data_IF_215025502358
#
_entry.id   IF_215025502358
#
_cell.length_a   1.000
_cell.length_b   1.000
_cell.length_c   1.000
_cell.angle_alpha   90.00
_cell.angle_beta   90.00
_cell.angle_gamma   90.00
#
_symmetry.space_group_name_H-M   'P 1'
#
loop_
_entity.id
_entity.type
_entity.pdbx_description
1 polymer ?
#
# COMPACT_ATOMS: atom_id res chain seq x y z
N UNK A 1 -60.81 46.65 -0.76
CA UNK A 1 -59.90 47.63 -1.15
C UNK A 1 -58.61 46.67 -0.80
N UNK A 2 -58.20 46.58 -2.09
CA UNK A 2 -56.54 46.01 -2.03
C UNK A 2 -55.43 46.49 -2.18
N UNK A 3 -54.31 45.84 -0.80
CA UNK A 3 -52.98 46.48 -0.58
C UNK A 3 -52.46 45.59 -1.76
N UNK A 4 -52.16 45.75 -2.68
CA UNK A 4 -50.58 45.19 -3.11
C UNK A 4 -49.43 45.93 -3.05
N UNK A 5 -48.65 44.74 -2.43
CA UNK A 5 -47.32 45.12 -2.10
C UNK A 5 -46.32 45.25 -3.02
N UNK A 6 -46.70 45.63 -3.77
CA UNK A 6 -45.02 44.94 -5.10
C UNK A 6 -43.73 45.80 -4.42
N UNK A 7 -43.06 44.73 -3.90
CA UNK A 7 -41.79 44.55 -3.69
C UNK A 7 -41.02 44.43 -5.33
N UNK A 8 -40.19 46.04 -5.58
CA UNK A 8 -39.36 45.76 -6.44
C UNK A 8 -38.24 45.98 -5.65
N UNK A 9 -37.16 44.50 -6.12
CA UNK A 9 -35.68 44.24 -5.92
C UNK A 9 -35.37 45.06 -6.52
N UNK A 10 -34.87 45.92 -6.57
CA UNK A 10 -33.64 47.19 -6.90
C UNK A 10 -32.32 46.07 -6.60
N UNK A 11 -31.80 45.08 -7.27
CA UNK A 11 -30.34 44.09 -7.12
C UNK A 11 -29.32 45.19 -7.76
N UNK A 12 -28.79 46.32 -6.98
CA UNK A 12 -27.78 47.46 -7.09
C UNK A 12 -26.74 46.56 -6.16
N UNK A 13 -25.65 45.78 -5.84
CA UNK A 13 -24.90 45.34 -5.79
C UNK A 13 -23.86 46.50 -4.97
N UNK A 14 -23.54 46.69 -3.79
CA UNK A 14 -22.65 47.99 -4.15
C UNK A 14 -21.07 47.81 -4.69
N UNK A 15 -20.68 48.72 -5.61
CA UNK A 15 -19.46 48.66 -6.20
C UNK A 15 -18.24 48.39 -4.62
N UNK A 16 -17.15 47.21 -5.27
CA UNK A 16 -16.12 46.78 -3.86
C UNK A 16 -14.85 48.04 -3.69
N UNK A 17 -15.22 48.37 -2.47
CA UNK A 17 -14.74 49.60 -2.11
C UNK A 17 -12.94 49.38 -2.26
N UNK A 18 -12.25 50.47 -2.62
CA UNK A 18 -10.84 50.50 -2.83
C UNK A 18 -9.83 49.30 -1.81
N UNK A 19 -10.21 49.00 -1.00
CA UNK A 19 -9.63 48.46 0.07
C UNK A 19 -9.80 46.89 0.08
N UNK A 20 -11.19 46.60 -0.53
CA UNK A 20 -11.22 45.14 -0.65
C UNK A 20 -10.55 44.78 -1.72
N UNK A 21 -10.64 45.16 -3.26
CA UNK A 21 -9.65 44.98 -4.13
C UNK A 21 -8.12 44.82 -3.87
N UNK A 22 -7.29 45.57 -2.70
CA UNK A 22 -5.99 45.40 -2.26
C UNK A 22 -6.18 44.59 -1.85
N UNK A 23 -7.13 44.09 -0.52
CA UNK A 23 -7.10 42.91 0.43
C UNK A 23 -6.98 41.55 -0.05
N UNK A 24 -7.77 41.59 -1.46
CA UNK A 24 -7.73 39.97 -2.51
C UNK A 24 -6.63 39.84 -3.25
N UNK A 25 -5.77 41.08 -3.63
CA UNK A 25 -4.84 41.32 -4.76
C UNK A 25 -3.51 40.84 -3.56
N UNK A 26 -3.37 41.12 -2.43
CA UNK A 26 -2.66 40.53 -1.26
C UNK A 26 -2.38 39.23 -1.26
N UNK A 27 -3.77 39.00 -1.16
CA UNK A 27 -3.88 37.31 -0.74
C UNK A 27 -3.17 36.48 -1.44
N UNK A 28 -3.97 37.14 -2.95
CA UNK A 28 -3.92 36.15 -4.41
C UNK A 28 -2.05 36.11 -4.44
N UNK A 29 -1.26 37.48 -4.45
CA UNK A 29 0.00 37.58 -4.09
C UNK A 29 0.99 36.34 -3.74
N UNK A 30 -0.16 36.30 -2.04
CA UNK A 30 1.04 35.22 -1.20
C UNK A 30 0.44 34.03 -1.53
N UNK A 31 -0.60 33.71 -1.75
CA UNK A 31 -0.84 32.17 -2.35
C UNK A 31 0.04 31.83 -3.42
N UNK A 32 -0.04 32.60 -4.40
CA UNK A 32 1.28 32.40 -5.83
C UNK A 32 2.81 32.35 -4.88
N UNK A 33 3.00 32.91 -4.40
CA UNK A 33 4.45 33.10 -3.58
C UNK A 33 4.31 31.82 -2.97
N UNK A 34 3.42 31.18 -2.27
CA UNK A 34 3.12 30.21 -1.51
C UNK A 34 3.60 29.03 -2.03
N UNK A 35 2.77 28.47 -3.20
CA UNK A 35 2.44 27.61 -4.46
C UNK A 35 3.56 27.46 -4.95
N UNK A 36 4.16 28.75 -5.35
CA UNK A 36 5.50 28.74 -6.26
C UNK A 36 6.72 28.29 -4.81
N UNK A 37 6.62 28.37 -3.86
CA UNK A 37 7.76 27.76 -2.63
C UNK A 37 7.66 26.59 -2.41
N UNK A 38 6.57 25.64 -2.69
CA UNK A 38 6.27 24.35 -2.21
C UNK A 38 6.38 23.96 -3.88
N UNK A 39 6.34 23.75 -4.68
CA UNK A 39 6.67 23.41 -6.00
C UNK A 39 7.97 23.13 -5.94
N UNK A 40 8.68 24.79 -5.97
CA UNK A 40 10.52 24.51 -5.89
C UNK A 40 11.13 23.28 -5.23
N UNK A 41 10.25 23.42 -3.95
CA UNK A 41 10.70 21.93 -2.69
C UNK A 41 10.44 20.68 -3.29
N UNK A 42 9.49 20.66 -3.82
CA UNK A 42 9.39 19.21 -4.53
C UNK A 42 10.02 19.49 -5.66
N UNK A 43 10.66 19.53 -6.94
CA UNK A 43 11.21 19.59 -6.93
C UNK A 43 13.06 19.39 -6.88
N UNK A 44 13.52 19.93 -5.60
CA UNK A 44 14.57 20.01 -5.31
C UNK A 44 14.95 18.73 -4.36
N UNK A 45 13.44 18.16 -3.58
CA UNK A 45 13.59 17.06 -2.80
C UNK A 45 13.90 15.23 -3.98
N UNK A 46 12.97 15.87 -5.36
CA UNK A 46 13.41 15.06 -5.90
C UNK A 46 14.54 14.85 -6.76
N UNK A 47 14.86 15.99 -7.22
CA UNK A 47 16.45 15.92 -7.45
C UNK A 47 17.16 15.41 -6.43
N UNK A 48 17.19 15.64 -4.98
CA UNK A 48 18.45 15.07 -4.41
C UNK A 48 17.87 13.67 -4.24
N UNK A 49 16.64 12.64 -4.44
CA UNK A 49 16.30 11.64 -4.96
C UNK A 49 16.85 11.13 -5.87
N UNK A 50 16.75 11.63 -6.92
CA UNK A 50 17.41 11.31 -7.93
C UNK A 50 18.68 11.23 -7.87
N UNK A 51 19.41 12.02 -7.21
CA UNK A 51 21.37 12.59 -6.73
C UNK A 51 21.81 10.90 -6.82
N UNK A 52 20.96 10.89 -5.15
CA UNK A 52 21.48 9.73 -4.52
C UNK A 52 21.14 8.71 -4.68
N UNK A 53 20.53 8.34 -5.75
CA UNK A 53 19.98 7.06 -6.22
C UNK A 53 21.24 6.77 -7.46
N UNK A 54 21.92 7.94 -8.52
CA UNK A 54 22.50 8.00 -9.12
C UNK A 54 23.77 7.69 -8.14
N UNK A 55 24.52 7.57 -6.94
CA UNK A 55 25.67 8.23 -6.30
C UNK A 55 25.68 6.57 -5.86
N UNK A 56 24.19 5.89 -5.44
CA UNK A 56 24.11 4.43 -4.72
C UNK A 56 23.77 3.60 -5.45
N UNK A 57 23.63 3.70 -6.65
CA UNK A 57 22.43 3.03 -7.73
C UNK A 57 24.34 2.21 -8.31
N UNK A 58 24.36 0.81 -8.18
CA UNK A 58 24.79 -0.32 -8.68
C UNK A 58 26.14 -0.70 -8.17
N UNK A 59 26.10 -0.28 -6.47
CA UNK A 59 26.72 -1.64 -5.47
C UNK A 59 26.31 -3.00 -4.96
N UNK A 60 26.13 -3.50 -6.54
CA UNK A 60 25.43 -5.22 -5.69
C UNK A 60 26.93 -5.65 -5.76
N UNK A 61 27.21 -6.03 -4.54
CA UNK A 61 28.19 -7.14 -4.51
C UNK A 61 28.14 -7.84 -5.52
N UNK A 62 28.95 -7.80 -6.48
CA UNK A 62 29.49 -9.22 -7.59
C UNK A 62 30.06 -10.35 -6.53
N UNK A 63 28.98 -10.84 -6.18
CA UNK A 63 29.30 -12.26 -5.74
C UNK A 63 30.10 -13.07 -6.41
N UNK A 64 31.57 -12.83 -6.21
CA UNK A 64 32.48 -13.82 -7.15
C UNK A 64 32.05 -15.11 -5.89
N UNK A 65 31.70 -15.98 -6.78
CA UNK A 65 31.78 -17.18 -6.41
C UNK A 65 32.92 -18.08 -6.29
N UNK A 66 33.54 -18.40 -5.06
CA UNK A 66 34.60 -19.06 -5.07
C UNK A 66 34.65 -20.60 -5.98
N UNK A 67 35.58 -21.04 -6.06
CA UNK A 67 35.54 -22.45 -6.99
C UNK A 67 35.11 -23.63 -5.53
N UNK A 68 34.08 -24.28 -6.03
CA UNK A 68 33.47 -25.06 -5.59
C UNK A 68 34.35 -25.86 -4.46
N UNK A 69 34.59 -25.94 -3.58
CA UNK A 69 34.77 -26.96 -2.58
C UNK A 69 34.24 -28.21 -2.29
N UNK A 70 34.32 -29.38 -2.91
CA UNK A 70 33.18 -30.25 -3.23
C UNK A 70 33.23 -31.06 -1.69
N UNK A 71 33.74 -30.44 -0.83
CA UNK A 71 33.67 -31.16 0.87
C UNK A 71 32.81 -29.84 2.24
N UNK A 72 33.08 -28.65 1.36
CA UNK A 72 32.28 -27.35 2.27
C UNK A 72 30.56 -28.15 2.72
N UNK A 73 30.78 -28.40 4.12
CA UNK A 73 29.44 -28.58 5.12
C UNK A 73 28.89 -27.63 5.18
N UNK A 74 27.69 -27.78 4.66
CA UNK A 74 26.94 -26.39 4.53
C UNK A 74 25.96 -26.52 5.91
N UNK A 75 27.02 -25.17 6.88
CA UNK A 75 26.43 -24.89 7.90
C UNK A 75 27.26 -23.80 8.39
N UNK A 76 27.33 -22.94 7.59
CA UNK A 76 27.32 -21.54 8.42
C UNK A 76 26.58 -20.42 7.61
N UNK A 77 25.09 -20.50 7.04
CA UNK A 77 24.14 -19.58 7.17
C UNK A 77 23.56 -19.76 8.35
N UNK A 78 23.87 -18.29 8.75
CA UNK A 78 23.12 -18.17 10.14
C UNK A 78 21.44 -17.73 9.76
N UNK A 79 20.75 -18.48 10.84
CA UNK A 79 19.34 -19.05 10.49
C UNK A 79 18.91 -17.69 9.95
N UNK A 80 17.77 -17.84 9.40
CA UNK A 80 17.10 -16.41 8.75
C UNK A 80 16.62 -16.44 9.80
N UNK A 81 16.22 -14.84 10.16
CA UNK A 81 15.91 -13.84 11.07
C UNK A 81 13.88 -14.30 11.01
N UNK A 82 13.12 -14.69 12.28
CA UNK A 82 11.80 -14.72 12.09
C UNK A 82 10.98 -13.45 11.13
N UNK A 83 10.43 -14.25 10.45
CA UNK A 83 9.54 -13.73 9.27
C UNK A 83 8.42 -12.61 9.45
N UNK A 84 7.87 -12.68 11.11
CA UNK A 84 7.44 -11.97 11.64
C UNK A 84 8.26 -10.44 11.56
N UNK A 85 9.28 -10.87 11.85
CA UNK A 85 10.87 -9.49 11.88
C UNK A 85 10.96 -8.56 10.60
N UNK A 86 10.89 -10.03 9.27
CA UNK A 86 11.13 -9.74 8.13
C UNK A 86 9.87 -8.49 7.60
N UNK A 87 8.55 -9.36 7.62
CA UNK A 87 7.39 -8.65 7.36
C UNK A 87 7.20 -7.09 8.11
N UNK A 88 7.59 -7.20 9.84
CA UNK A 88 7.66 -5.75 10.13
C UNK A 88 8.70 -4.55 9.58
N UNK A 89 9.84 -5.06 9.25
CA UNK A 89 10.84 -4.23 8.59
C UNK A 89 10.39 -4.13 7.39
N UNK A 90 9.93 -4.81 6.30
CA UNK A 90 9.36 -4.34 5.61
C UNK A 90 8.01 -3.65 5.10
N UNK A 91 7.03 -3.64 6.30
CA UNK A 91 5.97 -2.97 6.29
C UNK A 91 6.16 -0.98 7.37
N UNK A 92 7.70 -1.02 8.12
CA UNK A 92 7.12 0.03 8.23
C UNK A 92 8.21 1.04 7.70
N UNK A 93 8.73 0.75 6.38
CA UNK A 93 9.46 1.49 5.29
C UNK A 93 8.53 2.69 5.87
N UNK A 94 8.84 4.32 5.33
CA UNK A 94 7.98 5.43 5.80
C UNK A 94 6.61 5.51 4.29
N UNK A 95 5.77 5.46 4.93
CA UNK A 95 4.57 6.14 3.69
C UNK A 95 3.89 4.61 3.29
N UNK A 96 3.39 3.71 3.95
CA UNK A 96 2.73 2.90 3.85
C UNK A 96 1.69 2.87 4.34
N UNK A 97 1.36 3.24 5.89
CA UNK A 97 -0.26 3.34 7.01
C UNK A 97 0.02 1.43 6.49
N UNK A 98 0.43 0.68 6.93
CA UNK A 98 -0.02 -0.70 6.80
C UNK A 98 0.33 -1.53 8.19
N UNK A 99 -0.05 -2.37 8.64
CA UNK A 99 -0.22 -2.94 9.98
C UNK A 99 -0.37 -4.27 9.63
N UNK A 100 0.83 -5.39 10.66
CA UNK A 100 0.81 -6.67 10.20
C UNK A 100 -0.20 -7.03 11.71
N UNK A 101 -1.22 -8.18 10.92
CA UNK A 101 -2.24 -9.11 11.88
C UNK A 101 -1.76 -10.47 12.15
N UNK A 102 -1.28 -10.98 13.71
CA UNK A 102 -0.90 -12.29 13.36
C UNK A 102 -2.03 -12.96 13.42
N UNK A 103 -2.12 -14.36 13.04
CA UNK A 103 -2.80 -15.59 13.13
C UNK A 103 -4.39 -15.07 12.52
N UNK A 104 -4.69 -14.22 11.94
CA UNK A 104 -6.67 -13.62 11.50
C UNK A 104 -6.98 -14.49 11.16
N UNK A 105 -8.22 -15.28 11.79
CA UNK A 105 -9.11 -16.11 11.16
C UNK A 105 -9.37 -15.97 9.72
N UNK A 106 -9.78 -16.62 9.25
CA UNK A 106 -9.88 -16.70 7.28
C UNK A 106 -11.21 -15.64 7.23
N UNK A 107 -12.20 -16.37 8.45
CA UNK A 107 -13.72 -15.75 7.98
C UNK A 107 -13.29 -13.93 8.11
N UNK A 108 -12.75 -13.80 9.17
CA UNK A 108 -12.38 -12.36 9.75
C UNK A 108 -12.27 -11.19 8.10
N UNK A 109 -10.09 -12.11 7.41
CA UNK A 109 -9.86 -11.73 6.23
C UNK A 109 -10.63 -11.61 5.03
N UNK A 110 -11.65 -12.40 5.37
CA UNK A 110 -12.52 -12.36 4.13
C UNK A 110 -13.96 -11.50 4.23
N UNK A 111 -14.25 -11.38 5.04
CA UNK A 111 -15.73 -10.09 5.54
C UNK A 111 -15.61 -9.27 4.44
N UNK A 112 -16.45 -9.25 4.21
CA UNK A 112 -16.89 -8.37 3.26
C UNK A 112 -18.09 -7.47 3.84
N UNK A 113 -19.09 -6.34 4.12
CA UNK A 113 -19.72 -6.37 4.00
C UNK A 113 -20.97 -6.99 2.69
N UNK A 114 -21.83 -8.01 3.43
CA UNK A 114 -22.84 -8.98 2.90
C UNK A 114 -22.69 -10.01 2.49
N UNK A 115 -21.10 -10.60 2.72
CA UNK A 115 -20.94 -12.05 2.60
C UNK A 115 -21.45 -12.96 3.88
N UNK A 116 -22.25 -12.95 4.47
CA UNK A 116 -22.57 -13.83 5.28
C UNK A 116 -23.28 -15.37 4.55
N UNK A 117 -21.96 -15.81 4.24
CA UNK A 117 -22.96 -17.40 3.71
C UNK A 117 -21.77 -18.19 3.95
N UNK A 118 -22.14 -19.63 4.76
CA UNK A 118 -22.09 -21.17 4.44
C UNK A 118 -21.27 -21.75 4.57
N UNK A 119 -19.84 -20.84 4.50
CA UNK A 119 -18.97 -22.50 5.14
C UNK A 119 -17.97 -22.49 6.72
N UNK A 120 -18.77 -23.65 7.12
CA UNK A 120 -17.93 -24.12 8.83
C UNK A 120 -16.97 -24.15 8.88
N UNK A 121 -16.02 -24.90 7.77
CA UNK A 121 -14.53 -25.45 7.93
C UNK A 121 -14.41 -23.91 7.40
N UNK A 122 -14.38 -22.96 6.82
CA UNK A 122 -13.42 -21.53 6.99
C UNK A 122 -13.58 -20.70 7.98
N UNK A 123 -14.54 -21.19 8.81
CA UNK A 123 -15.03 -20.31 10.35
C UNK A 123 -13.61 -20.76 11.47
N UNK A 124 -12.56 -22.29 10.93
CA UNK A 124 -12.22 -22.60 12.09
C UNK A 124 -10.44 -22.53 11.30
N UNK A 125 -10.44 -21.75 9.74
CA UNK A 125 -9.43 -22.00 9.16
C UNK A 125 -8.53 -20.74 9.39
N UNK A 126 -7.20 -20.04 9.90
CA UNK A 126 -6.64 -19.41 10.17
C UNK A 126 -5.31 -19.37 8.91
N UNK A 127 -5.04 -17.72 8.62
CA UNK A 127 -4.22 -17.32 8.56
C UNK A 127 -2.93 -16.70 9.48
N UNK A 128 -1.39 -17.55 8.72
CA UNK A 128 -0.39 -16.93 9.56
C UNK A 128 -0.33 -15.54 9.65
N UNK A 129 -0.54 -15.15 8.79
CA UNK A 129 -0.26 -13.30 8.92
C UNK A 129 -1.31 -12.61 7.90
N UNK A 130 -1.84 -11.72 8.09
CA UNK A 130 -2.75 -10.57 7.66
C UNK A 130 -2.16 -9.49 7.36
N UNK A 131 -2.44 -8.39 6.54
CA UNK A 131 -1.73 -7.05 6.36
C UNK A 131 -3.00 -6.47 5.69
N UNK A 132 -3.27 -5.34 6.92
CA UNK A 132 -4.60 -4.05 6.57
C UNK A 132 -3.54 -3.32 6.39
N UNK A 133 -4.19 -2.01 5.83
CA UNK A 133 -4.31 -0.94 5.15
C UNK A 133 -4.25 0.61 6.04
N UNK A 134 -4.42 0.97 5.62
CA UNK A 134 -4.42 2.72 6.71
C UNK A 134 -6.08 2.51 6.97
N UNK A 135 -6.95 1.81 6.03
CA UNK A 135 -8.56 2.03 6.44
C UNK A 135 -9.10 1.01 7.07
N UNK A 136 -8.00 -0.26 7.00
CA UNK A 136 -8.26 -1.20 8.14
C UNK A 136 -8.76 -2.27 7.21
N UNK A 137 -8.55 -2.15 5.95
CA UNK A 137 -8.79 -3.44 5.17
C UNK A 137 -8.27 -4.19 4.54
N UNK A 138 -7.77 -5.83 4.99
CA UNK A 138 -7.35 -6.63 4.53
C UNK A 138 -6.60 -6.28 2.91
N UNK A 139 -5.04 -6.31 2.89
CA UNK A 139 -4.68 -6.13 1.45
C UNK A 139 -4.13 -7.16 1.02
N UNK A 140 -3.43 -8.30 2.24
CA UNK A 140 -2.95 -9.28 2.10
C UNK A 140 -2.87 -10.05 2.78
N UNK A 141 -2.73 -11.63 2.40
CA UNK A 141 -2.70 -12.65 3.28
C UNK A 141 -1.22 -13.51 2.86
N UNK A 142 -0.45 -14.19 4.26
CA UNK A 142 0.49 -14.29 4.26
C UNK A 142 0.14 -15.95 5.02
N UNK A 143 1.06 -16.75 4.11
CA UNK A 143 1.10 -18.37 4.58
C UNK A 143 2.43 -18.95 4.60
N UNK A 144 2.76 -19.23 5.72
CA UNK A 144 3.90 -20.17 5.79
C UNK A 144 4.19 -21.74 5.02
N UNK A 145 4.46 -22.20 4.49
CA UNK A 145 4.48 -23.76 4.06
C UNK A 145 5.39 -24.18 4.68
N UNK A 146 4.71 -25.03 5.61
CA UNK A 146 5.04 -26.24 6.44
C UNK A 146 5.29 -27.33 5.63
N UNK A 147 6.71 -27.66 4.40
CA UNK A 147 7.49 -28.84 3.55
C UNK A 147 6.19 -29.25 3.13
N UNK A 148 6.03 -30.79 2.49
CA UNK A 148 5.02 -31.30 1.56
C UNK A 148 3.95 -30.89 1.46
N UNK A 149 2.85 -30.42 2.15
CA UNK A 149 1.43 -30.18 2.70
C UNK A 149 1.09 -29.70 1.46
N UNK A 150 0.27 -30.26 0.84
CA UNK A 150 -0.34 -29.64 -0.10
C UNK A 150 -1.54 -28.50 0.40
N UNK A 151 -1.12 -27.58 -0.96
CA UNK A 151 -1.99 -25.90 -0.25
C UNK A 151 -3.31 -26.39 -0.04
N UNK A 152 -3.95 -25.77 1.06
CA UNK A 152 -5.36 -25.38 1.18
C UNK A 152 -6.03 -25.33 0.22
N UNK A 153 -6.75 -25.28 -1.04
CA UNK A 153 -6.90 -25.29 -1.93
C UNK A 153 -8.73 -24.25 -1.34
N UNK A 154 -8.95 -24.57 0.00
CA UNK A 154 -9.97 -23.66 0.00
C UNK A 154 -10.14 -22.54 0.67
N UNK A 155 -8.81 -22.29 1.47
CA UNK A 155 -8.30 -21.31 2.12
C UNK A 155 -7.80 -20.45 0.53
N UNK A 156 -7.09 -20.87 -0.40
CA UNK A 156 -6.54 -20.27 -1.79
C UNK A 156 -8.24 -19.68 -2.80
N UNK A 157 -9.35 -20.37 -2.65
CA UNK A 157 -10.45 -19.86 -3.25
C UNK A 157 -10.84 -19.16 -2.42
N UNK A 158 -10.96 -19.18 -0.96
CA UNK A 158 -11.67 -18.08 -0.30
C UNK A 158 -11.24 -17.01 -0.48
N UNK A 159 -9.55 -16.84 -0.58
CA UNK A 159 -9.03 -15.56 -0.57
C UNK A 159 -9.03 -15.20 -1.63
N UNK A 160 -9.08 -15.63 -3.12
CA UNK A 160 -9.19 -15.52 -4.72
C UNK A 160 -10.46 -14.64 -4.45
N UNK A 161 -12.17 -15.49 -4.35
CA UNK A 161 -13.09 -14.89 -4.21
C UNK A 161 -12.96 -13.89 -3.51
N UNK A 162 -12.54 -13.21 -2.55
CA UNK A 162 -12.44 -11.77 -1.55
C UNK A 162 -11.62 -10.91 -2.24
N UNK A 163 -11.10 -11.49 -3.40
CA UNK A 163 -9.96 -10.81 -4.11
C UNK A 163 -9.01 -9.89 -3.16
N UNK A 164 -8.30 -10.74 -1.84
CA UNK A 164 -7.43 -10.80 -1.53
C UNK A 164 -5.70 -11.69 -1.75
N UNK A 165 -4.63 -11.35 -1.99
CA UNK A 165 -3.74 -11.90 -2.46
C UNK A 165 -2.99 -12.80 -1.69
N UNK A 166 -2.65 -13.67 -2.11
CA UNK A 166 -2.26 -14.98 -1.07
C UNK A 166 -0.71 -15.03 -1.09
N UNK A 167 0.66 -14.54 -0.06
CA UNK A 167 1.94 -14.50 -0.49
C UNK A 167 2.37 -15.95 0.30
N UNK A 168 2.65 -16.96 -0.67
CA UNK A 168 3.16 -17.94 0.20
C UNK A 168 4.84 -17.97 0.43
N UNK A 169 5.15 -18.17 1.61
CA UNK A 169 6.63 -17.93 2.04
C UNK A 169 6.87 -19.35 2.27
N UNK A 170 8.15 -19.79 2.05
CA UNK A 170 8.48 -21.75 2.36
C UNK A 170 9.16 -21.23 3.46
N UNK A 171 9.41 -22.40 4.04
CA UNK A 171 10.29 -22.41 5.79
C UNK A 171 11.63 -22.41 5.70
N UNK A 172 12.14 -22.28 4.34
CA UNK A 172 14.07 -22.00 4.03
C UNK A 172 13.92 -20.78 3.31
N UNK A 173 12.95 -19.59 3.43
CA UNK A 173 12.58 -18.36 2.72
C UNK A 173 14.15 -17.48 2.94
N UNK A 174 14.67 -16.92 1.69
CA UNK A 174 15.54 -15.48 2.14
C UNK A 174 14.45 -14.30 2.21
N UNK A 175 14.61 -13.75 3.54
CA UNK A 175 14.20 -12.36 3.75
C UNK A 175 14.16 -11.51 2.33
N UNK A 176 14.99 -11.32 1.74
CA UNK A 176 15.53 -9.90 0.87
C UNK A 176 13.66 -10.39 -0.78
N UNK A 177 13.91 -11.74 -0.56
CA UNK A 177 12.99 -12.45 -1.78
C UNK A 177 11.32 -12.22 -1.17
N UNK A 178 11.00 -12.17 0.15
CA UNK A 178 9.81 -11.97 0.65
C UNK A 178 9.59 -10.95 0.95
N UNK A 179 10.59 -9.83 1.40
CA UNK A 179 10.11 -8.54 0.78
C UNK A 179 9.92 -7.82 -0.46
N UNK A 180 10.68 -8.52 -1.40
CA UNK A 180 10.53 -8.36 -2.67
C UNK A 180 9.14 -8.62 -3.40
N UNK A 181 8.54 -10.09 -3.01
CA UNK A 181 7.47 -10.55 -3.21
C UNK A 181 6.07 -9.57 -2.84
N UNK A 182 6.23 -9.53 -1.07
CA UNK A 182 5.37 -8.46 -0.44
C UNK A 182 5.34 -6.95 -1.33
N UNK A 183 6.08 -6.01 -1.52
CA UNK A 183 6.20 -5.27 -2.26
C UNK A 183 5.56 -5.04 -3.62
N UNK A 184 5.88 -6.36 -4.43
CA UNK A 184 5.05 -7.00 -5.46
C UNK A 184 3.65 -6.71 -5.39
N UNK A 185 3.54 -7.49 -4.05
CA UNK A 185 1.64 -7.51 -3.82
C UNK A 185 0.69 -6.60 -3.58
N UNK A 186 1.55 -5.37 -2.56
CA UNK A 186 1.12 -4.23 -2.03
C UNK A 186 0.83 -3.47 -3.58
N UNK A 187 2.10 -3.40 -3.93
CA UNK A 187 1.54 -2.64 -5.50
C UNK A 187 0.16 -2.53 -6.47
N UNK A 188 0.12 -3.40 -6.77
CA UNK A 188 -1.04 -4.59 -7.76
C UNK A 188 -1.85 -4.22 -7.33
N UNK A 189 -2.43 -3.35 -5.93
CA UNK A 189 -3.42 -3.40 -5.30
C UNK A 189 -3.47 -1.89 -4.99
N UNK A 190 -2.42 -1.08 -4.99
CA UNK A 190 -2.54 0.87 -5.68
C UNK A 190 -2.82 1.02 -6.84
N UNK A 191 -2.82 0.16 -7.75
CA UNK A 191 -3.01 0.34 -9.06
C UNK A 191 -4.40 0.02 -9.03
N UNK A 192 -4.91 -0.83 -8.52
CA UNK A 192 -6.19 -1.33 -8.76
C UNK A 192 -7.44 -0.82 -8.21
N UNK A 193 -6.95 0.56 -7.77
CA UNK A 193 -7.81 1.68 -7.21
C UNK A 193 -8.26 2.86 -7.93
N UNK A 194 -7.62 2.76 -9.03
CA UNK A 194 -7.95 3.67 -10.06
C UNK A 194 -8.17 3.44 -11.80
N UNK A 195 -8.95 2.01 -12.07
CA UNK A 195 -9.07 1.60 -12.90
C UNK A 195 -10.62 0.66 -12.77
N UNK A 196 -11.42 1.89 -13.16
CA UNK A 196 -12.69 1.39 -14.10
C UNK A 196 -12.15 0.45 -15.10
N UNK A 197 -12.86 -0.59 -15.29
CA UNK A 197 -12.68 -1.60 -16.10
C UNK A 197 -11.46 -1.43 -17.65
N UNK A 198 -10.67 -2.16 -17.61
CA UNK A 198 -10.05 -2.61 -18.89
C UNK A 198 -10.18 -4.03 -18.94
N UNK A 199 -11.22 -4.92 -19.70
CA UNK A 199 -10.37 -6.13 -19.74
C UNK A 199 -9.59 -6.25 -20.91
N UNK A 200 -8.25 -6.92 -20.51
CA UNK A 200 -7.59 -7.19 -21.70
C UNK A 200 -7.45 -8.70 -21.72
N UNK A 201 -8.47 -8.81 -23.05
CA UNK A 201 -8.36 -10.24 -23.81
C UNK A 201 -6.85 -10.11 -24.68
N UNK A 202 -5.94 -11.48 -24.64
CA UNK A 202 -5.07 -11.78 -25.48
C UNK A 202 -5.24 -13.06 -25.35
#
# INVERSE_FOLDING_TARGET
MEFETAILSDGSAPAPSGLYALAEAVLQANLALIFTLVLALFFLVTLILRIVRSLFGDNQPTETTPPSDPFARPSDKAAPPPLQEVLEAALNKPNRGHRLVLRPPLDEVIARPGWHSRHVAARAAQIDYGIIDGSGAYVCAVEVQSGRMPRDAEKCEALRRARIPLLEVPADYDAAHVENALRRALARRSNGSEHRHTAIHM
#
